data_IF_479154633397
#
_entry.id   IF_479154633397
#
_cell.length_a   1.000
_cell.length_b   1.000
_cell.length_c   1.000
_cell.angle_alpha   90.00
_cell.angle_beta   90.00
_cell.angle_gamma   90.00
#
_symmetry.space_group_name_H-M   'P 1'
#
loop_
_entity.id
_entity.type
_entity.pdbx_description
1 polymer ?
#
# COMPACT_ATOMS: atom_id res chain seq x y z
N UNK A 1 28.81 -52.61 24.60
CA UNK A 1 28.90 -51.73 25.77
C UNK A 1 29.77 -50.68 25.53
N UNK A 2 29.63 -49.99 26.64
CA UNK A 2 29.81 -48.72 27.13
C UNK A 2 30.04 -47.27 26.42
N UNK A 3 29.28 -46.20 26.75
CA UNK A 3 28.90 -45.02 27.21
C UNK A 3 29.73 -44.42 26.89
N UNK A 4 29.66 -43.17 26.42
CA UNK A 4 29.44 -41.37 26.84
C UNK A 4 28.41 -40.90 26.58
N UNK A 5 27.97 -39.96 27.20
CA UNK A 5 26.74 -38.84 27.32
C UNK A 5 27.78 -37.82 27.15
N UNK A 6 27.77 -36.74 26.05
CA UNK A 6 27.95 -35.63 25.95
C UNK A 6 27.42 -34.45 25.07
N UNK A 7 26.14 -33.73 25.72
CA UNK A 7 25.42 -33.10 24.95
C UNK A 7 26.07 -31.59 24.48
N UNK A 8 26.79 -31.06 23.48
CA UNK A 8 26.92 -29.77 23.46
C UNK A 8 25.86 -28.71 23.34
N UNK A 9 25.74 -27.78 23.93
CA UNK A 9 24.78 -26.80 23.93
C UNK A 9 24.49 -25.81 22.65
N UNK A 10 22.77 -25.79 22.76
CA UNK A 10 22.83 -24.89 21.56
C UNK A 10 22.92 -22.80 21.67
N UNK A 11 23.61 -23.08 20.26
CA UNK A 11 23.58 -21.72 20.53
C UNK A 11 22.95 -21.21 18.78
N UNK A 12 21.48 -20.98 19.21
CA UNK A 12 20.93 -20.20 18.25
C UNK A 12 21.28 -18.52 18.15
N UNK A 13 21.80 -18.39 17.37
CA UNK A 13 22.09 -17.14 16.91
C UNK A 13 20.62 -16.41 16.44
N UNK A 14 20.36 -15.22 17.30
CA UNK A 14 18.80 -14.41 17.10
C UNK A 14 19.49 -13.58 15.78
N UNK A 15 19.37 -13.47 14.74
CA UNK A 15 19.15 -12.49 14.07
C UNK A 15 18.08 -11.64 14.27
N UNK A 16 18.36 -10.35 14.91
CA UNK A 16 17.39 -9.58 15.44
C UNK A 16 17.08 -8.64 13.75
N UNK A 17 16.29 -9.02 12.93
CA UNK A 17 15.44 -8.04 12.23
C UNK A 17 15.18 -6.74 13.30
N UNK A 18 16.05 -5.85 12.93
CA UNK A 18 15.10 -4.42 13.32
C UNK A 18 13.76 -4.05 12.64
N UNK A 19 12.84 -4.49 12.73
CA UNK A 19 11.59 -4.14 12.63
C UNK A 19 11.42 -2.57 13.70
N UNK A 20 10.81 -1.67 13.19
CA UNK A 20 10.81 -0.35 14.63
C UNK A 20 8.88 -0.75 14.86
N UNK A 21 8.81 -1.36 15.78
CA UNK A 21 7.93 -1.21 17.02
C UNK A 21 7.76 -0.39 17.26
N UNK A 22 6.75 0.49 16.89
CA UNK A 22 6.20 1.58 17.78
C UNK A 22 5.11 1.48 18.42
N UNK A 23 5.05 0.97 19.84
CA UNK A 23 3.97 0.54 20.62
C UNK A 23 3.35 2.06 21.51
N UNK A 24 1.88 2.21 21.03
CA UNK A 24 1.28 3.17 21.90
C UNK A 24 0.34 2.58 22.65
N UNK A 25 0.00 3.08 23.92
CA UNK A 25 -0.69 2.66 24.92
C UNK A 25 -2.27 3.02 24.47
N UNK A 26 -3.03 1.41 23.78
CA UNK A 26 -4.28 2.03 23.43
C UNK A 26 -5.71 2.37 24.63
N UNK A 27 -6.38 3.21 24.25
CA UNK A 27 -7.70 3.37 24.95
C UNK A 27 -8.27 1.68 24.39
N UNK A 28 -7.82 1.01 25.28
CA UNK A 28 -8.66 -0.16 25.37
C UNK A 28 -9.05 -1.11 24.02
N UNK A 29 -9.52 -1.02 22.85
CA UNK A 29 -9.79 -1.33 21.19
C UNK A 29 -9.45 -0.66 20.30
N UNK A 30 -8.92 0.40 20.27
CA UNK A 30 -8.52 1.19 19.17
C UNK A 30 -7.23 2.06 18.86
N UNK A 31 -6.85 2.35 17.82
CA UNK A 31 -5.69 3.12 17.75
C UNK A 31 -6.34 4.67 17.47
N UNK A 32 -6.45 5.52 17.83
CA UNK A 32 -6.89 7.19 17.53
C UNK A 32 -6.53 7.37 15.77
N UNK A 33 -7.37 8.09 15.42
CA UNK A 33 -7.22 8.36 13.78
C UNK A 33 -5.47 9.45 14.15
N UNK A 34 -5.46 9.61 14.98
CA UNK A 34 -4.59 11.26 15.47
C UNK A 34 -3.17 10.26 15.62
N UNK A 35 -3.28 9.38 16.12
CA UNK A 35 -2.09 8.38 16.22
C UNK A 35 -1.77 7.86 14.57
N UNK A 36 -2.67 7.50 14.23
CA UNK A 36 -2.52 6.49 12.78
C UNK A 36 -2.36 8.07 11.69
N UNK A 37 -2.60 8.95 11.98
CA UNK A 37 -2.01 10.29 10.73
C UNK A 37 -0.90 11.10 11.26
N UNK A 38 -0.35 10.46 12.20
CA UNK A 38 0.84 11.06 13.18
C UNK A 38 2.00 10.15 12.67
N UNK A 39 1.41 8.71 12.56
CA UNK A 39 2.51 7.03 12.09
C UNK A 39 2.95 7.42 10.61
N UNK A 40 1.40 7.30 9.79
CA UNK A 40 1.57 7.75 8.27
C UNK A 40 2.66 9.41 7.69
N UNK A 41 2.37 10.28 8.42
CA UNK A 41 3.31 11.16 8.40
C UNK A 41 4.71 11.16 8.56
N UNK A 42 4.99 10.51 9.75
CA UNK A 42 6.04 9.69 9.94
C UNK A 42 7.32 8.43 8.98
N UNK A 43 6.41 7.52 8.61
CA UNK A 43 6.74 6.27 7.41
C UNK A 43 7.04 7.46 6.30
N UNK A 44 6.25 8.69 5.69
CA UNK A 44 6.49 9.05 4.42
C UNK A 44 7.38 9.96 4.37
N UNK A 45 8.04 10.55 5.41
CA UNK A 45 9.08 11.21 5.76
C UNK A 45 10.17 9.86 6.02
N UNK A 46 10.69 9.06 6.62
CA UNK A 46 10.95 8.25 6.16
C UNK A 46 12.10 7.61 5.37
N UNK A 47 10.63 7.38 4.63
CA UNK A 47 10.88 6.91 3.25
C UNK A 47 11.56 7.47 2.22
N UNK A 48 12.17 8.69 2.61
CA UNK A 48 12.90 9.97 1.59
C UNK A 48 11.68 10.95 1.06
N UNK A 49 10.74 10.92 1.89
CA UNK A 49 9.79 11.82 1.30
C UNK A 49 9.64 13.28 2.33
N UNK A 50 8.63 14.07 1.74
CA UNK A 50 8.38 15.55 3.04
C UNK A 50 7.79 15.03 3.15
N UNK A 51 7.62 15.90 4.64
CA UNK A 51 6.33 16.13 5.82
C UNK A 51 4.96 16.21 4.67
N UNK A 52 3.75 15.41 4.90
CA UNK A 52 2.66 15.87 4.11
C UNK A 52 1.67 17.10 4.71
N UNK A 53 1.29 18.13 3.90
CA UNK A 53 0.65 18.97 4.32
C UNK A 53 -0.76 18.62 5.45
N UNK A 54 -1.29 17.41 4.89
CA UNK A 54 -2.63 16.62 5.82
C UNK A 54 -2.76 15.58 5.27
N UNK A 55 -2.44 14.66 6.71
CA UNK A 55 -3.35 13.40 6.41
C UNK A 55 -4.62 13.36 7.07
N UNK A 56 -5.50 12.73 6.60
CA UNK A 56 -7.09 12.72 7.20
C UNK A 56 -7.66 11.16 7.23
N UNK A 57 -7.81 10.65 8.16
CA UNK A 57 -8.16 9.12 8.21
C UNK A 57 -9.57 9.39 8.86
N UNK A 58 -11.02 8.81 7.84
CA UNK A 58 -11.96 9.08 8.27
C UNK A 58 -12.91 8.52 9.89
N UNK A 59 -12.18 7.38 10.61
CA UNK A 59 -12.09 7.36 11.71
C UNK A 59 -10.84 6.30 12.52
N UNK A 60 -11.11 6.14 14.05
CA UNK A 60 -10.28 5.28 14.11
C UNK A 60 -10.21 4.09 14.15
N UNK A 61 -8.96 3.54 14.10
CA UNK A 61 -8.42 2.08 13.54
C UNK A 61 -8.90 0.93 14.69
N UNK A 62 -9.66 -0.22 14.20
CA UNK A 62 -10.16 -1.10 15.35
C UNK A 62 -8.82 -1.86 15.52
N UNK A 63 -8.88 -2.16 16.33
CA UNK A 63 -7.68 -3.75 17.22
C UNK A 63 -8.09 -4.39 16.65
N UNK A 64 -8.02 -4.68 15.37
CA UNK A 64 -8.72 -6.33 15.24
C UNK A 64 -8.09 -6.92 13.96
N UNK A 65 -7.45 -7.89 14.08
CA UNK A 65 -6.97 -8.49 12.79
C UNK A 65 -7.12 -8.16 10.98
N UNK A 66 -6.80 -8.12 10.67
CA UNK A 66 -7.39 -7.99 8.95
C UNK A 66 -8.21 -6.32 9.37
N UNK A 67 -8.61 -5.92 10.12
CA UNK A 67 -9.20 -4.58 10.17
C UNK A 67 -8.21 -3.25 9.29
N UNK A 68 -8.88 -2.31 8.40
CA UNK A 68 -8.73 -1.56 7.60
C UNK A 68 -8.89 -0.15 7.47
N UNK A 69 -8.26 0.57 7.23
CA UNK A 69 -8.47 2.25 7.20
C UNK A 69 -7.94 3.11 5.88
N UNK A 70 -8.61 3.37 5.27
CA UNK A 70 -8.39 3.89 4.04
C UNK A 70 -8.32 5.71 4.48
N UNK A 71 -6.77 6.34 4.87
CA UNK A 71 -6.58 7.66 5.07
C UNK A 71 -6.57 8.64 3.66
N UNK A 72 -6.10 9.59 3.40
CA UNK A 72 -6.22 10.34 2.59
C UNK A 72 -4.60 11.23 3.06
N UNK A 73 -4.11 11.60 2.15
CA UNK A 73 -2.90 12.45 2.46
C UNK A 73 -2.60 13.88 1.48
N UNK A 74 -2.53 14.68 1.63
CA UNK A 74 -1.95 15.73 0.89
C UNK A 74 -0.53 16.23 0.78
N UNK A 75 -0.50 16.43 -0.31
CA UNK A 75 1.33 17.35 -0.58
C UNK A 75 1.03 18.57 -1.99
N UNK A 76 0.72 19.38 -1.41
CA UNK A 76 0.66 20.67 -2.22
C UNK A 76 -0.91 20.53 -2.84
N UNK A 77 -0.97 20.08 -4.52
CA UNK A 77 -1.85 19.94 -5.08
C UNK A 77 -2.26 18.50 -5.09
N UNK A 78 -1.45 17.54 -5.17
CA UNK A 78 -1.78 16.26 -5.20
C UNK A 78 -2.24 15.53 -4.07
N UNK A 79 -2.80 14.66 -4.06
CA UNK A 79 -3.75 13.76 -3.23
C UNK A 79 -3.83 12.18 -3.25
N UNK A 80 -3.29 11.53 -2.29
CA UNK A 80 -2.69 9.98 -2.38
C UNK A 80 -3.73 9.29 -1.64
N UNK A 81 -3.88 8.10 -1.38
CA UNK A 81 -4.56 7.19 -0.58
C UNK A 81 -3.53 7.00 0.06
N UNK A 82 -3.83 6.01 1.61
CA UNK A 82 -3.27 5.42 2.37
C UNK A 82 -3.78 4.43 2.89
N UNK A 83 -3.84 2.97 2.56
CA UNK A 83 -4.05 1.80 3.17
C UNK A 83 -3.09 1.47 4.36
N UNK A 84 -4.33 1.59 6.05
CA UNK A 84 -3.44 1.01 6.91
C UNK A 84 -4.48 -0.45 6.98
N UNK A 85 -3.74 -1.34 7.76
CA UNK A 85 -4.36 -2.88 7.95
C UNK A 85 -4.01 -3.07 8.88
N UNK A 86 -4.38 -3.74 9.66
CA UNK A 86 -3.75 -4.50 11.24
C UNK A 86 -3.64 -5.68 11.00
N UNK A 87 -1.96 -5.82 10.92
CA UNK A 87 -1.97 -7.22 11.01
C UNK A 87 -1.42 -8.35 12.16
N UNK A 88 -1.22 -7.73 13.40
CA UNK A 88 -1.37 -8.86 14.45
C UNK A 88 -1.61 -7.59 15.83
N UNK A 89 -2.32 -7.96 16.68
CA UNK A 89 -2.78 -7.41 17.85
C UNK A 89 -1.84 -8.49 18.93
N UNK A 90 -1.18 -7.61 19.86
CA UNK A 90 -0.55 -8.42 21.46
C UNK A 90 -0.92 -8.15 22.18
N UNK A 91 -2.00 -8.25 23.28
CA UNK A 91 -2.35 -7.73 23.85
C UNK A 91 -2.73 -6.11 23.93
N UNK A 92 -2.43 -5.00 23.96
CA UNK A 92 -2.90 -3.92 24.13
C UNK A 92 -1.57 -3.43 22.97
N UNK A 93 -0.75 -3.93 22.64
CA UNK A 93 -0.37 -3.24 21.18
C UNK A 93 -0.44 -3.72 19.94
N UNK A 94 -1.46 -3.03 18.84
CA UNK A 94 -1.40 -3.53 17.66
C UNK A 94 -0.74 -2.95 16.75
N UNK A 95 0.09 -3.88 16.01
CA UNK A 95 0.76 -3.77 14.71
C UNK A 95 0.26 -3.50 13.37
N UNK A 96 0.14 -2.70 12.66
CA UNK A 96 -0.25 -2.70 11.04
C UNK A 96 0.56 -1.91 10.43
N UNK A 97 -0.14 -2.37 9.22
CA UNK A 97 0.91 -1.94 7.99
C UNK A 97 -0.02 -1.11 7.38
N UNK A 98 1.03 0.61 6.63
CA UNK A 98 0.71 1.67 6.17
C UNK A 98 1.12 1.19 4.57
N UNK A 99 0.40 1.39 3.68
CA UNK A 99 0.62 1.39 2.59
C UNK A 99 0.09 2.62 1.74
N UNK A 100 1.02 3.31 1.23
CA UNK A 100 0.46 4.06 -0.01
C UNK A 100 -0.41 3.70 -1.31
N UNK A 101 -1.56 4.32 -1.41
CA UNK A 101 -1.70 3.90 -2.80
C UNK A 101 -2.38 4.51 -3.80
N UNK A 102 -2.80 4.38 -5.48
CA UNK A 102 -3.35 5.22 -5.86
C UNK A 102 -4.49 4.54 -6.28
N UNK A 103 -5.94 5.75 -6.19
CA UNK A 103 -6.90 5.47 -6.87
C UNK A 103 -7.22 5.07 -7.60
N UNK A 104 -8.27 3.52 -7.42
CA UNK A 104 -8.30 2.88 -8.83
C UNK A 104 -9.29 3.88 -10.18
N UNK A 105 -9.88 5.10 -10.16
CA UNK A 105 -10.32 5.86 -10.79
C UNK A 105 -9.12 6.57 -11.42
N UNK A 106 -8.34 7.31 -10.42
CA UNK A 106 -7.31 7.99 -10.91
C UNK A 106 -6.38 6.81 -11.91
N UNK A 107 -6.32 5.76 -11.58
CA UNK A 107 -5.23 4.88 -12.15
C UNK A 107 -6.21 4.75 -13.76
N UNK A 108 -7.27 4.45 -13.50
CA UNK A 108 -8.21 4.25 -14.83
C UNK A 108 -8.04 5.69 -16.00
N UNK A 109 -8.14 6.96 -15.07
CA UNK A 109 -7.98 8.04 -16.23
C UNK A 109 -6.72 8.67 -16.46
N UNK A 110 -5.80 8.38 -15.89
CA UNK A 110 -4.35 7.72 -16.49
C UNK A 110 -4.01 7.48 -17.73
N UNK A 111 -4.48 5.86 -17.54
CA UNK A 111 -4.33 4.75 -18.75
C UNK A 111 -4.89 5.31 -19.85
N UNK A 112 -6.29 6.02 -19.52
CA UNK A 112 -6.63 6.32 -20.76
C UNK A 112 -6.37 8.20 -21.39
N UNK A 113 -5.79 8.68 -20.57
CA UNK A 113 -4.80 10.07 -20.95
C UNK A 113 -3.69 9.37 -22.07
N UNK A 114 -2.82 8.45 -20.61
CA UNK A 114 -1.97 8.38 -22.02
C UNK A 114 -2.54 7.32 -23.32
N UNK A 115 -3.20 6.39 -23.37
CA UNK A 115 -3.44 5.86 -24.30
C UNK A 115 -3.79 7.09 -25.53
N UNK A 116 -4.70 8.16 -25.23
CA UNK A 116 -5.12 9.07 -26.20
C UNK A 116 -3.77 9.61 -26.51
N UNK A 117 -2.70 10.05 -25.75
CA UNK A 117 -1.39 10.35 -26.05
C UNK A 117 -0.39 9.25 -27.25
N UNK A 118 -0.53 8.06 -27.28
CA UNK A 118 0.07 7.17 -27.26
C UNK A 118 -0.34 6.84 -28.94
N UNK A 119 -1.59 6.58 -29.05
CA UNK A 119 -2.77 6.23 -29.61
C UNK A 119 -3.44 7.36 -30.79
N UNK A 120 -3.62 8.03 -30.01
CA UNK A 120 -4.17 9.57 -30.66
C UNK A 120 -5.96 9.31 -30.35
N UNK A 121 -6.59 8.76 -29.40
CA UNK A 121 -7.97 8.85 -29.17
C UNK A 121 -7.96 7.66 -27.69
N UNK A 122 -8.95 8.43 -27.22
CA UNK A 122 -9.11 7.64 -26.07
C UNK A 122 -9.74 6.40 -25.73
N UNK A 123 -9.74 5.58 -25.05
CA UNK A 123 -10.79 4.48 -25.19
C UNK A 123 -12.03 4.57 -24.21
N UNK A 124 -12.99 3.88 -24.97
CA UNK A 124 -14.35 4.26 -24.20
C UNK A 124 -14.53 4.31 -22.85
N UNK A 125 -14.02 2.99 -22.05
CA UNK A 125 -13.74 2.73 -20.65
C UNK A 125 -12.55 2.22 -20.31
N UNK A 126 -11.87 2.65 -19.30
CA UNK A 126 -11.18 1.98 -18.37
C UNK A 126 -11.56 1.50 -17.04
N UNK A 127 -11.87 0.82 -16.42
CA UNK A 127 -11.92 0.20 -15.18
C UNK A 127 -10.88 -0.52 -14.59
N UNK A 128 -10.59 -0.21 -13.34
CA UNK A 128 -9.62 -0.87 -12.50
C UNK A 128 -10.81 -1.57 -11.05
N UNK A 129 -10.36 -2.37 -10.69
CA UNK A 129 -11.19 -3.44 -9.54
C UNK A 129 -11.19 -2.79 -8.52
N UNK A 130 -9.73 -2.15 -7.65
CA UNK A 130 -9.36 -1.58 -6.58
C UNK A 130 -8.44 -0.67 -6.75
N UNK A 131 -8.22 -0.52 -5.38
CA UNK A 131 -6.56 0.65 -5.90
C UNK A 131 -5.22 -0.10 -6.01
N UNK A 132 -4.51 0.77 -6.77
CA UNK A 132 -3.24 0.11 -6.88
C UNK A 132 -2.25 0.52 -5.72
N UNK A 133 -1.71 -0.99 -5.17
CA UNK A 133 -0.71 -1.04 -3.93
C UNK A 133 0.24 0.18 -4.11
N UNK A 134 0.92 0.99 -4.10
CA UNK A 134 2.69 1.66 -3.73
C UNK A 134 3.41 1.01 -3.12
N UNK A 135 3.28 -0.21 -3.85
CA UNK A 135 4.29 -1.34 -3.51
C UNK A 135 5.38 -1.59 -4.70
N UNK A 136 6.83 -1.60 -4.82
CA UNK A 136 7.25 -1.54 -6.14
C UNK A 136 7.29 -2.93 -6.65
N UNK A 137 6.79 -3.24 -7.78
CA UNK A 137 6.41 -4.67 -8.46
C UNK A 137 4.97 -5.18 -7.99
N UNK A 138 4.45 -3.82 -7.53
CA UNK A 138 3.04 -4.06 -7.03
C UNK A 138 2.29 -4.08 -8.60
N UNK A 139 0.81 -5.53 -8.57
CA UNK A 139 0.25 -5.18 -10.24
C UNK A 139 -1.23 -5.26 -9.94
N UNK A 140 -1.95 -4.36 -10.47
CA UNK A 140 -3.55 -4.34 -10.57
C UNK A 140 -3.90 -4.51 -12.19
N UNK A 141 -5.05 -5.74 -12.27
CA UNK A 141 -5.54 -6.06 -13.39
C UNK A 141 -6.50 -5.17 -13.62
N UNK A 142 -6.70 -4.22 -14.25
CA UNK A 142 -7.87 -3.16 -15.08
C UNK A 142 -8.66 -3.91 -16.28
N UNK A 143 -9.72 -3.44 -16.92
CA UNK A 143 -10.00 -3.37 -17.98
C UNK A 143 -10.69 -2.50 -18.70
N UNK A 144 -10.02 -3.00 -20.18
CA UNK A 144 -10.08 -1.44 -21.00
C UNK A 144 -10.92 -1.97 -22.26
N UNK A 145 -12.00 -1.10 -22.55
CA UNK A 145 -12.95 -1.00 -23.73
C UNK A 145 -12.70 -0.24 -24.53
N UNK A 146 -12.86 -0.63 -25.58
CA UNK A 146 -12.92 -0.16 -27.25
C UNK A 146 -13.61 -0.37 -28.41
N UNK A 147 -13.83 0.38 -28.92
CA UNK A 147 -14.58 -0.54 -30.00
C UNK A 147 -15.53 -1.80 -29.85
N UNK A 148 -16.20 -1.61 -29.18
CA UNK A 148 -17.28 -2.64 -28.39
C UNK A 148 -16.35 -4.17 -27.98
N UNK A 149 -14.83 -4.40 -27.56
CA UNK A 149 -13.98 -5.04 -27.49
C UNK A 149 -13.05 -5.10 -26.25
N UNK A 150 -12.89 -5.52 -25.23
CA UNK A 150 -12.54 -5.77 -23.99
C UNK A 150 -11.23 -6.27 -23.66
N UNK A 151 -10.31 -5.69 -23.33
CA UNK A 151 -8.75 -5.95 -22.79
C UNK A 151 -8.85 -5.81 -21.95
N UNK A 152 -7.61 -6.46 -21.12
CA UNK A 152 -6.94 -6.91 -20.11
C UNK A 152 -6.11 -5.35 -19.98
N UNK A 153 -5.69 -4.67 -18.52
CA UNK A 153 -4.80 -3.89 -18.36
C UNK A 153 -4.26 -4.17 -17.61
N UNK A 154 -2.24 -5.02 -17.63
CA UNK A 154 -1.44 -5.15 -16.23
C UNK A 154 -0.87 -3.51 -16.34
N UNK A 155 -1.31 -3.10 -15.26
CA UNK A 155 -0.55 -1.76 -14.17
C UNK A 155 0.25 -2.37 -13.78
N UNK A 156 1.71 -1.90 -13.07
CA UNK A 156 2.67 -2.25 -12.94
C UNK A 156 3.64 -1.29 -11.79
N UNK A 157 3.55 -1.20 -10.61
CA UNK A 157 4.49 -0.28 -9.89
C UNK A 157 5.73 -0.29 -10.32
N UNK A 158 6.24 0.66 -10.66
CA UNK A 158 7.78 1.05 -10.75
C UNK A 158 8.80 1.59 -9.97
N UNK A 159 8.23 2.38 -9.29
CA UNK A 159 8.76 3.29 -8.20
C UNK A 159 8.15 3.79 -6.87
N UNK A 160 8.41 4.24 -5.77
CA UNK A 160 7.61 4.53 -4.87
C UNK A 160 8.76 5.47 -3.90
N UNK A 161 8.74 6.80 -4.25
CA UNK A 161 9.62 7.74 -3.52
C UNK A 161 8.87 9.09 -3.03
N UNK A 162 8.78 9.02 -1.84
CA UNK A 162 8.66 10.30 -0.89
C UNK A 162 7.18 10.23 -1.30
N UNK A 163 6.11 9.47 -1.22
CA UNK A 163 4.72 10.03 -1.59
C UNK A 163 4.45 9.76 -3.38
N UNK A 164 4.95 9.88 -3.86
CA UNK A 164 4.97 9.41 -5.74
C UNK A 164 4.88 8.28 -5.69
N UNK A 165 3.71 7.44 -6.34
CA UNK A 165 3.83 6.13 -6.80
C UNK A 165 3.95 6.32 -8.45
N UNK A 166 4.80 6.02 -8.97
CA UNK A 166 5.08 5.53 -10.18
C UNK A 166 4.66 4.42 -10.83
N UNK A 167 3.84 4.01 -12.05
CA UNK A 167 3.34 3.11 -12.49
C UNK A 167 3.70 2.67 -13.94
N UNK A 168 3.32 1.91 -14.49
CA UNK A 168 3.51 1.38 -16.48
C UNK A 168 2.29 0.45 -16.46
N UNK A 169 1.80 0.63 -17.47
CA UNK A 169 0.69 -0.11 -17.66
C UNK A 169 1.00 -0.90 -19.11
N UNK A 170 0.60 -2.38 -19.06
CA UNK A 170 0.71 -2.57 -20.58
C UNK A 170 -1.03 -3.52 -20.90
N UNK A 171 -1.47 -3.33 -22.07
CA UNK A 171 -2.76 -3.79 -22.18
C UNK A 171 -2.78 -5.08 -22.82
N UNK A 172 -3.17 -6.36 -23.22
CA UNK A 172 -3.15 -7.34 -23.50
C UNK A 172 -3.20 -7.53 -25.24
N UNK A 173 -2.57 -8.59 -26.09
CA UNK A 173 -2.55 -8.25 -27.39
C UNK A 173 -3.67 -8.92 -28.28
N UNK A 174 -4.06 -9.47 -27.23
CA UNK A 174 -5.91 -10.06 -27.52
C UNK A 174 -6.82 -9.52 -26.47
N UNK A 175 -7.99 -9.22 -26.89
CA UNK A 175 -9.58 -9.08 -26.22
C UNK A 175 -9.69 -10.41 -25.52
N UNK A 176 -10.54 -9.98 -24.77
CA UNK A 176 -11.20 -11.01 -23.72
C UNK A 176 -12.33 -11.94 -24.36
#
# INVERSE_FOLDING_TARGET
>A
MNRWLAAPLVMAAAATLAACSFSTSVGNTSVSKDDVQKQISEKVTEQGGTKPDSVTCPSDLKAEVGATLDCKMSDGKKNYGVNVTVTSVDGKTVNFDIVQTVDKDAVAEQISEQLTQQVGRAPESVTCPSDLKGDKGATLQCELTDSGETYGVTVTVTSVKGGDVKFDFKVDDQPK
#
